data_IF_610993439832
#
_entry.id   IF_610993439832
#
_cell.length_a   1.000
_cell.length_b   1.000
_cell.length_c   1.000
_cell.angle_alpha   90.00
_cell.angle_beta   90.00
_cell.angle_gamma   90.00
#
_symmetry.space_group_name_H-M   'P 1'
#
loop_
_entity.id
_entity.type
_entity.pdbx_description
1 polymer ?
#
# COMPACT_ATOMS: atom_id res chain seq x y z
N UNK A 1 8.11 -2.32 14.10
CA UNK A 1 8.35 -3.39 13.27
C UNK A 1 9.81 -3.45 12.79
N UNK A 2 10.52 -4.76 12.46
CA UNK A 2 11.56 -5.18 11.80
C UNK A 2 11.64 -5.38 10.39
N UNK A 3 11.79 -4.70 9.34
CA UNK A 3 12.16 -5.36 8.41
C UNK A 3 12.80 -6.12 7.70
N UNK A 4 12.45 -6.94 7.04
CA UNK A 4 13.25 -7.96 6.90
C UNK A 4 14.12 -7.76 5.44
N UNK A 5 15.42 -7.17 5.24
CA UNK A 5 15.86 -6.50 3.74
C UNK A 5 15.53 -7.36 2.50
N UNK A 6 15.02 -8.84 2.73
CA UNK A 6 14.62 -9.62 1.86
C UNK A 6 13.21 -9.41 1.00
N UNK A 7 12.77 -9.29 2.22
CA UNK A 7 11.07 -8.94 2.34
C UNK A 7 10.41 -7.34 1.62
N UNK A 8 11.49 -6.49 2.26
CA UNK A 8 11.62 -5.15 1.52
C UNK A 8 12.19 -5.40 0.27
N UNK A 9 12.86 -5.54 -0.49
CA UNK A 9 13.26 -5.15 -1.19
C UNK A 9 12.38 -6.15 -2.67
N UNK A 10 11.99 -7.24 -2.33
CA UNK A 10 10.71 -7.95 -2.55
C UNK A 10 9.33 -6.94 -3.09
N UNK A 11 9.24 -6.14 -2.45
CA UNK A 11 7.96 -5.50 -1.45
C UNK A 11 8.51 -3.90 -2.52
N UNK A 12 9.29 -3.47 -2.62
CA UNK A 12 10.10 -2.55 -3.49
C UNK A 12 10.08 -2.33 -5.03
N UNK A 13 10.18 -4.11 -5.35
CA UNK A 13 9.73 -4.41 -6.65
C UNK A 13 8.63 -4.42 -7.42
N UNK A 14 7.59 -5.08 -5.93
CA UNK A 14 6.14 -4.64 -6.32
C UNK A 14 5.43 -3.05 -6.11
N UNK A 15 5.94 -2.80 -5.73
CA UNK A 15 5.32 -1.60 -5.70
C UNK A 15 5.94 -0.71 -7.09
N UNK A 16 7.38 -0.51 -7.41
CA UNK A 16 7.72 -0.15 -8.41
C UNK A 16 6.72 -0.64 -9.97
N UNK A 17 6.64 -1.95 -9.84
CA UNK A 17 5.86 -2.22 -11.31
C UNK A 17 4.53 -1.74 -10.64
N UNK A 18 3.70 -1.85 -9.41
CA UNK A 18 2.39 -0.73 -9.66
C UNK A 18 2.46 0.55 -10.14
N UNK A 19 3.77 1.32 -9.32
CA UNK A 19 4.14 2.55 -9.99
C UNK A 19 4.08 2.68 -11.05
N UNK A 20 4.83 2.09 -12.06
CA UNK A 20 4.93 2.22 -13.36
C UNK A 20 3.19 1.36 -14.37
N UNK A 21 2.33 0.71 -13.65
CA UNK A 21 1.54 0.78 -14.19
C UNK A 21 0.95 -0.62 -14.63
N UNK A 22 1.98 -1.66 -14.75
CA UNK A 22 3.01 -2.79 -15.44
C UNK A 22 2.00 -4.15 -14.70
N UNK A 23 1.08 -4.37 -15.23
CA UNK A 23 0.56 -5.65 -14.20
C UNK A 23 1.07 -6.57 -14.58
N UNK A 24 1.93 -6.87 -15.81
CA UNK A 24 2.79 -8.54 -15.97
C UNK A 24 3.72 -8.22 -15.10
N UNK A 25 4.53 -7.26 -14.73
CA UNK A 25 5.62 -6.96 -13.59
C UNK A 25 5.22 -7.15 -12.44
N UNK A 26 4.15 -6.54 -12.00
CA UNK A 26 3.61 -6.71 -10.86
C UNK A 26 2.92 -8.34 -10.50
N UNK A 27 2.46 -8.83 -11.12
CA UNK A 27 2.33 -10.23 -11.33
C UNK A 27 3.21 -11.36 -10.96
N UNK A 28 4.71 -11.46 -11.94
CA UNK A 28 5.85 -11.46 -11.57
C UNK A 28 6.29 -11.14 -10.38
N UNK A 29 6.36 -9.58 -9.48
CA UNK A 29 6.96 -9.54 -8.73
C UNK A 29 6.42 -10.22 -7.23
N UNK A 30 4.75 -9.97 -7.57
CA UNK A 30 3.99 -10.79 -6.38
C UNK A 30 4.48 -12.61 -6.43
N UNK A 31 4.66 -13.31 -7.57
CA UNK A 31 5.08 -14.53 -7.77
C UNK A 31 6.43 -14.69 -7.40
N UNK A 32 7.43 -13.60 -7.28
CA UNK A 32 9.26 -14.11 -6.94
C UNK A 32 8.81 -14.09 -5.54
N UNK A 33 7.60 -13.69 -4.57
CA UNK A 33 8.06 -14.64 -3.27
C UNK A 33 8.31 -15.72 -3.13
N UNK A 34 9.27 -16.07 -2.06
CA UNK A 34 9.27 -17.28 -2.02
C UNK A 34 8.93 -18.29 -0.70
N UNK A 35 8.54 -17.85 -0.27
CA UNK A 35 7.52 -18.47 0.71
C UNK A 35 6.12 -17.62 0.90
N UNK A 36 5.18 -18.10 1.55
CA UNK A 36 3.65 -17.49 2.80
C UNK A 36 4.39 -16.61 3.45
N UNK A 37 5.38 -16.34 4.29
CA UNK A 37 5.63 -15.76 5.30
C UNK A 37 6.27 -14.59 4.36
N UNK A 38 7.30 -14.21 3.37
CA UNK A 38 7.55 -13.29 2.89
C UNK A 38 6.82 -12.67 1.74
N UNK A 39 6.06 -13.45 1.62
CA UNK A 39 4.56 -12.69 0.89
C UNK A 39 3.82 -11.95 2.24
N UNK A 40 3.37 -12.86 3.38
CA UNK A 40 2.55 -12.19 4.02
C UNK A 40 3.52 -10.57 4.82
N UNK A 41 4.49 -11.02 5.16
CA UNK A 41 5.43 -9.73 5.62
C UNK A 41 5.77 -8.54 4.27
N UNK A 42 5.47 -8.78 3.26
CA UNK A 42 5.52 -7.87 2.04
C UNK A 42 4.58 -7.29 2.18
N UNK A 43 3.02 -7.75 2.45
CA UNK A 43 1.37 -7.58 2.38
C UNK A 43 1.18 -6.34 3.85
N UNK A 44 2.03 -6.79 4.60
CA UNK A 44 2.03 -6.07 5.99
C UNK A 44 2.49 -4.95 5.78
N UNK A 45 3.94 -5.03 5.14
CA UNK A 45 4.86 -3.51 4.76
C UNK A 45 3.94 -2.76 4.16
N UNK A 46 3.58 -3.11 3.13
CA UNK A 46 2.61 -2.14 1.66
C UNK A 46 1.51 -1.46 2.76
N UNK A 47 0.66 -2.50 3.66
CA UNK A 47 -0.26 -1.88 4.73
C UNK A 47 0.06 -0.91 5.85
N UNK A 48 1.67 -1.07 6.09
CA UNK A 48 2.27 -0.14 7.09
C UNK A 48 2.42 1.47 6.38
N UNK A 49 3.11 0.96 5.53
CA UNK A 49 3.57 2.55 4.27
C UNK A 49 2.03 3.41 4.03
N UNK A 50 1.17 2.52 3.67
CA UNK A 50 -0.29 2.75 3.15
C UNK A 50 -1.05 3.78 4.37
N UNK A 51 -0.45 3.00 6.06
CA UNK A 51 -1.28 3.66 6.37
C UNK A 51 -0.78 5.13 7.14
N UNK A 52 0.90 5.06 7.02
CA UNK A 52 1.88 5.92 7.58
C UNK A 52 1.78 6.86 6.39
N UNK A 53 1.91 6.85 5.15
CA UNK A 53 1.58 8.10 3.88
C UNK A 53 0.24 8.95 4.40
N UNK A 54 -0.94 7.70 4.59
CA UNK A 54 -2.44 8.93 5.20
C UNK A 54 -2.14 9.39 6.42
N UNK A 55 -1.64 9.12 7.39
CA UNK A 55 -1.59 9.61 8.79
C UNK A 55 -0.78 10.86 8.20
N UNK A 56 0.30 10.63 7.69
CA UNK A 56 1.07 11.84 7.53
C UNK A 56 0.34 12.96 6.67
N UNK A 57 0.19 12.45 5.34
CA UNK A 57 -0.62 13.85 4.75
C UNK A 57 -1.98 13.97 5.39
N UNK A 58 -2.81 13.47 6.07
CA UNK A 58 -4.09 14.09 6.38
C UNK A 58 -3.68 14.32 8.14
N UNK A 59 -2.25 14.66 8.92
CA UNK A 59 -1.93 15.02 9.90
C UNK A 59 -2.22 14.14 11.58
N UNK A 60 -2.72 13.14 10.92
CA UNK A 60 -4.03 12.17 11.61
C UNK A 60 -4.54 11.15 11.01
N UNK A 61 -5.27 10.43 11.45
CA UNK A 61 -6.44 9.76 11.12
C UNK A 61 -7.31 10.23 10.26
N UNK A 62 -7.27 9.67 8.60
CA UNK A 62 -7.87 10.42 7.70
C UNK A 62 -9.95 10.37 8.45
N UNK A 63 -10.48 10.60 7.75
CA UNK A 63 -12.21 10.59 7.65
C UNK A 63 -12.41 10.32 6.80
N UNK A 64 -13.88 9.44 6.86
CA UNK A 64 -14.63 8.72 5.94
C UNK A 64 -15.04 9.36 4.42
N UNK A 65 -14.69 10.36 4.83
CA UNK A 65 -14.93 11.74 3.55
C UNK A 65 -13.68 11.85 3.15
N UNK A 66 -12.32 12.02 3.92
CA UNK A 66 -11.31 11.57 3.05
C UNK A 66 -10.84 10.43 2.51
N UNK A 67 -11.16 9.54 2.98
CA UNK A 67 -10.67 8.29 2.51
C UNK A 67 -11.74 7.96 1.29
N UNK A 68 -12.97 8.68 1.38
CA UNK A 68 -13.72 8.26 -0.21
C UNK A 68 -13.30 9.31 -0.90
N UNK A 69 -12.52 10.75 -0.56
CA UNK A 69 -11.91 10.81 -1.66
C UNK A 69 -10.52 10.50 -2.58
N UNK A 70 -9.71 9.75 -1.55
CA UNK A 70 -8.86 8.99 -1.81
C UNK A 70 -9.20 7.97 -3.02
N UNK A 71 -10.40 7.32 -2.65
CA UNK A 71 -10.73 6.04 -3.80
C UNK A 71 -11.17 6.78 -4.69
N UNK A 72 -11.71 7.69 -5.13
CA UNK A 72 -12.21 8.08 -5.68
C UNK A 72 -10.98 8.78 -6.76
N UNK A 73 -10.21 9.58 -6.42
CA UNK A 73 -9.00 9.59 -7.23
C UNK A 73 -8.08 8.48 -7.54
N UNK A 74 -8.11 7.65 -6.69
CA UNK A 74 -7.56 6.21 -6.95
C UNK A 74 -7.76 5.76 -8.39
N UNK A 75 -9.36 5.57 -8.07
CA UNK A 75 -9.66 4.49 -9.20
C UNK A 75 -9.81 5.68 -10.19
N UNK A 76 -9.72 6.56 -10.68
CA UNK A 76 -9.52 7.29 -11.96
C UNK A 76 -8.25 7.37 -12.48
N UNK A 77 -7.39 7.39 -11.54
CA UNK A 77 -5.59 7.15 -11.94
C UNK A 77 -5.26 5.68 -12.43
N UNK A 78 -5.84 4.82 -11.62
CA UNK A 78 -5.56 3.14 -11.29
C UNK A 78 -6.58 2.47 -12.32
N UNK A 79 -7.25 2.95 -13.20
CA UNK A 79 -7.99 2.14 -14.23
C UNK A 79 -7.72 0.80 -14.78
N UNK A 80 -6.02 1.06 -15.00
CA UNK A 80 -5.31 0.02 -15.46
C UNK A 80 -5.68 -1.30 -14.55
N UNK A 81 -5.68 -1.21 -13.20
CA UNK A 81 -5.88 -2.50 -12.59
C UNK A 81 -7.72 -2.31 -11.84
N UNK A 82 -8.53 -1.66 -12.86
CA UNK A 82 -10.00 -1.52 -12.66
C UNK A 82 -10.46 -1.99 -11.28
N UNK A 83 -9.62 -1.15 -10.08
CA UNK A 83 -10.31 -1.23 -8.67
C UNK A 83 -12.06 -0.40 -8.89
N UNK A 84 -13.06 -1.16 -7.84
CA UNK A 84 -13.85 -0.11 -7.72
C UNK A 84 -13.64 0.98 -6.54
N UNK A 85 -14.46 2.47 -6.44
CA UNK A 85 -14.26 3.37 -5.40
C UNK A 85 -14.87 2.33 -3.97
N UNK A 86 -15.99 1.23 -3.96
CA UNK A 86 -16.20 0.71 -2.31
C UNK A 86 -15.62 -0.10 -2.20
N UNK A 87 -14.20 -0.83 -3.19
CA UNK A 87 -13.53 -1.91 -3.00
C UNK A 87 -12.75 -0.95 -1.78
N UNK A 88 -12.20 -0.05 -2.56
CA UNK A 88 -11.15 1.34 -2.14
C UNK A 88 -11.26 2.05 -1.04
N UNK A 89 -12.14 2.25 -0.78
CA UNK A 89 -13.01 2.79 0.60
C UNK A 89 -12.99 2.11 1.59
N UNK A 90 -13.20 1.00 1.33
CA UNK A 90 -13.74 -0.30 2.05
C UNK A 90 -11.95 -0.96 2.80
N UNK A 91 -11.33 -1.08 1.56
CA UNK A 91 -9.91 -1.25 2.10
C UNK A 91 -9.67 -0.39 3.09
N UNK A 92 -9.22 0.83 2.70
CA UNK A 92 -8.89 1.65 3.06
C UNK A 92 -9.69 2.17 5.09
N UNK A 93 -10.71 1.84 5.00
CA UNK A 93 -11.59 2.17 6.17
C UNK A 93 -11.21 0.81 7.11
N UNK A 94 -11.00 -0.06 6.50
CA UNK A 94 -10.78 -1.49 7.67
C UNK A 94 -9.31 -1.54 7.93
N UNK A 95 -8.04 -1.25 7.06
CA UNK A 95 -7.18 -0.66 7.49
C UNK A 95 -6.25 -0.06 8.45
N UNK A 96 -7.59 1.32 8.47
CA UNK A 96 -7.34 2.69 9.59
C UNK A 96 -7.97 2.57 10.70
N UNK A 97 -9.16 1.46 10.46
CA UNK A 97 -9.58 1.21 11.99
C UNK A 97 -9.69 -0.57 12.50
N UNK A 98 -8.31 -0.96 11.60
CA UNK A 98 -7.50 -2.36 12.47
C UNK A 98 -8.30 -3.83 12.51
N UNK A 99 -8.95 -3.46 11.37
CA UNK A 99 -10.33 -4.46 10.95
C UNK A 99 -9.78 -5.51 10.05
N UNK A 100 -10.20 -6.80 10.34
CA UNK A 100 -9.54 -7.92 9.82
C UNK A 100 -10.38 -7.64 8.15
N UNK A 101 -9.44 -8.16 7.11
CA UNK A 101 -10.38 -7.75 5.87
C UNK A 101 -11.35 -9.17 5.32
N UNK A 102 -10.74 -10.10 6.04
CA UNK A 102 -11.54 -11.57 5.22
C UNK A 102 -12.89 -11.24 6.67
N UNK A 103 -13.70 -12.13 6.34
CA UNK A 103 -14.37 -12.37 4.85
C UNK A 103 -14.87 -11.72 4.12
N UNK A 104 -14.77 -10.29 3.63
CA UNK A 104 -15.11 -9.47 3.35
C UNK A 104 -14.54 -9.04 1.93
N UNK A 105 -13.42 -8.81 2.09
CA UNK A 105 -12.53 -8.69 0.90
C UNK A 105 -11.93 -10.83 0.41
N UNK A 106 -11.67 -10.60 -0.74
CA UNK A 106 -11.05 -12.20 -0.72
C UNK A 106 -9.30 -11.78 -0.35
N UNK A 107 -8.64 -12.93 -0.19
CA UNK A 107 -7.31 -12.11 0.07
C UNK A 107 -6.33 -12.10 -1.11
N UNK A 108 -6.50 -12.55 -2.04
CA UNK A 108 -5.95 -12.28 -3.29
C UNK A 108 -6.09 -10.38 -4.05
N UNK A 109 -6.84 -10.22 -3.59
CA UNK A 109 -7.78 -9.04 -3.72
C UNK A 109 -7.21 -7.68 -3.07
N UNK A 110 -6.82 -8.69 -1.76
CA UNK A 110 -6.40 -7.81 -0.63
C UNK A 110 -5.13 -7.26 -0.85
N UNK A 111 -3.90 -8.58 -1.31
CA UNK A 111 -2.45 -8.79 -1.75
C UNK A 111 -2.77 -7.65 -2.66
N UNK A 112 -3.06 -7.48 -4.08
CA UNK A 112 -3.25 -6.72 -4.98
C UNK A 112 -3.87 -5.19 -5.14
N UNK A 113 -4.73 -5.25 -4.09
CA UNK A 113 -5.20 -4.02 -3.40
C UNK A 113 -4.09 -3.39 -2.82
N UNK A 114 -3.39 -3.89 -1.40
CA UNK A 114 -1.99 -3.21 -1.05
C UNK A 114 -0.91 -2.35 -1.68
N UNK A 115 -0.47 -3.07 -2.62
CA UNK A 115 0.57 -2.44 -3.48
C UNK A 115 -0.40 -1.71 -4.72
N UNK A 116 -1.24 -1.35 -5.18
CA UNK A 116 -2.10 -0.43 -6.09
C UNK A 116 -2.29 0.87 -5.12
N UNK A 117 -2.71 0.70 -4.20
CA UNK A 117 -2.97 1.42 -3.21
C UNK A 117 -1.77 2.04 -2.56
N UNK A 118 -0.81 1.26 -2.21
CA UNK A 118 0.53 1.62 -1.83
C UNK A 118 1.61 2.88 -2.99
N UNK A 119 1.42 2.11 -3.72
CA UNK A 119 1.82 2.81 -5.12
C UNK A 119 1.49 3.78 -5.67
N UNK A 120 -0.38 4.34 -5.54
CA UNK A 120 -0.64 5.35 -5.83
C UNK A 120 -0.45 6.64 -4.72
N UNK A 121 -0.52 6.33 -3.10
CA UNK A 121 -0.24 6.84 -2.44
C UNK A 121 1.08 7.62 -2.42
N UNK A 122 2.50 6.80 -2.38
CA UNK A 122 3.24 7.25 -2.70
C UNK A 122 3.66 8.21 -3.96
N UNK A 123 3.05 8.10 -4.77
CA UNK A 123 3.19 8.68 -6.48
C UNK A 123 2.37 9.87 -5.72
N UNK A 124 1.66 9.79 -5.17
CA UNK A 124 0.09 11.33 -5.35
C UNK A 124 0.99 12.50 -4.32
N UNK A 125 1.11 11.64 -3.23
CA UNK A 125 1.64 12.61 -2.20
C UNK A 125 3.18 12.51 -1.89
N UNK A 126 3.76 12.63 -3.00
CA UNK A 126 5.26 12.88 -2.57
C UNK A 126 5.61 14.53 -2.38
N UNK A 127 6.08 15.25 -1.80
CA UNK A 127 6.37 16.65 -2.15
C UNK A 127 7.61 17.12 -2.99
N UNK A 128 7.28 17.67 -3.81
CA UNK A 128 7.30 18.56 -5.07
C UNK A 128 8.08 18.11 -5.64
N UNK A 129 10.09 17.45 -6.42
CA UNK A 129 10.36 16.79 -7.08
C UNK A 129 11.12 15.58 -6.31
N UNK A 130 10.63 15.30 -5.15
CA UNK A 130 10.60 13.90 -4.57
C UNK A 130 10.51 12.94 -5.38
N UNK A 131 11.25 11.78 -5.25
CA UNK A 131 11.04 10.72 -5.92
C UNK A 131 9.73 9.47 -5.04
N UNK A 132 9.26 9.02 -5.78
CA UNK A 132 7.97 7.82 -5.11
C UNK A 132 9.15 7.30 -3.84
N UNK A 133 10.12 6.62 -3.93
CA UNK A 133 11.02 6.16 -3.34
C UNK A 133 11.35 6.54 -1.92
N UNK A 134 11.67 7.99 -2.04
CA UNK A 134 11.89 8.59 -0.99
C UNK A 134 11.03 8.86 0.27
N UNK A 135 9.83 9.04 -0.41
CA UNK A 135 8.64 8.85 0.32
C UNK A 135 8.52 7.30 1.31
N UNK A 136 8.46 6.74 0.49
CA UNK A 136 8.93 4.83 1.30
C UNK A 136 10.12 4.86 2.10
N UNK A 137 11.51 5.44 1.40
CA UNK A 137 12.52 5.37 2.82
C UNK A 137 12.09 6.25 3.94
N UNK A 138 11.43 7.21 3.79
CA UNK A 138 10.76 7.85 5.06
C UNK A 138 10.23 6.96 5.74
N UNK A 139 8.86 6.19 5.16
CA UNK A 139 7.33 5.60 5.90
C UNK A 139 8.32 4.40 6.82
N UNK A 140 9.57 3.44 5.55
CA UNK A 140 10.14 3.03 6.49
C UNK A 140 10.90 2.68 7.74
N UNK A 141 11.76 3.78 7.58
CA UNK A 141 12.50 4.34 8.57
C UNK A 141 11.61 4.82 9.78
N UNK A 142 10.24 5.59 9.60
CA UNK A 142 9.22 5.78 10.93
C UNK A 142 8.96 4.41 11.15
N UNK A 143 8.68 3.41 10.64
CA UNK A 143 7.69 2.66 10.76
C UNK A 143 8.68 0.99 11.42
N UNK A 144 10.33 1.13 11.44
CA UNK A 144 11.13 0.45 12.38
C UNK A 144 11.22 1.34 13.43
N UNK A 145 11.04 2.90 13.82
CA UNK A 145 11.27 3.41 14.75
C UNK A 145 10.25 3.18 15.45
N UNK A 146 9.02 2.94 15.28
CA UNK A 146 8.14 2.87 16.40
C UNK A 146 7.74 1.73 17.17
N UNK A 147 7.91 1.88 18.10
CA UNK A 147 7.89 0.64 19.05
C UNK A 147 6.62 -0.13 18.81
N UNK A 148 6.95 -0.88 19.39
CA UNK A 148 6.01 -2.14 19.09
C UNK A 148 4.49 -2.19 19.94
N UNK A 149 3.46 -2.01 19.61
CA UNK A 149 2.05 -1.32 20.38
C UNK A 149 1.42 -2.65 20.42
#
# INVERSE_FOLDING_TARGET
MKIDERVEALTRSAIDAAVKRNFGKLEAALQAFPDDDAARGSVELALAVTSFVLYEVYAGKPTPEQTRVVAVDLVEMEKWAEPTVDEVDGFLSRLLNGQAFAPTIPAQDVIVLAFIVTAHLLSSFRKGDEHWWDFLDLAETAIEAAPER
#
